data_IF_453066479236
#
_entry.id   IF_453066479236
#
_cell.length_a   1.000
_cell.length_b   1.000
_cell.length_c   1.000
_cell.angle_alpha   90.00
_cell.angle_beta   90.00
_cell.angle_gamma   90.00
#
_symmetry.space_group_name_H-M   'P 1'
#
loop_
_entity.id
_entity.type
_entity.pdbx_description
1 polymer ?
#
# COMPACT_ATOMS: atom_id res chain seq x y z
N UNK A 1 4.35 -13.98 4.40
CA UNK A 1 5.93 -13.25 4.21
C UNK A 1 6.97 -13.47 5.07
N UNK A 2 7.83 -13.90 4.47
CA UNK A 2 9.42 -14.05 5.93
C UNK A 2 10.31 -12.85 5.45
N UNK A 3 11.46 -12.64 6.23
CA UNK A 3 12.45 -11.46 5.90
C UNK A 3 13.49 -12.10 6.66
N UNK A 4 15.25 -12.12 6.42
CA UNK A 4 16.06 -12.83 7.54
C UNK A 4 16.76 -11.62 7.28
N UNK A 5 17.50 -11.27 8.23
CA UNK A 5 18.90 -10.53 8.34
C UNK A 5 18.97 -9.63 7.11
N UNK A 6 17.80 -8.67 7.02
CA UNK A 6 17.99 -7.41 6.20
C UNK A 6 18.37 -6.57 6.70
N UNK A 7 19.72 -5.79 6.24
CA UNK A 7 20.68 -4.81 6.52
C UNK A 7 20.63 -3.72 5.21
N UNK A 8 20.52 -2.61 5.91
CA UNK A 8 20.78 -1.56 4.76
C UNK A 8 22.06 -0.59 5.40
N UNK A 9 22.82 -0.43 4.26
CA UNK A 9 23.79 0.41 4.56
C UNK A 9 24.14 1.69 3.17
N UNK A 10 23.40 3.18 4.19
CA UNK A 10 23.94 4.18 2.64
C UNK A 10 25.00 4.91 3.37
N UNK A 11 25.60 4.75 1.77
CA UNK A 11 26.82 6.18 1.89
C UNK A 11 27.80 5.93 3.40
N UNK A 12 28.24 4.12 4.34
CA UNK A 12 28.75 3.96 4.94
C UNK A 12 27.93 4.03 6.41
N UNK A 13 26.64 4.55 6.44
CA UNK A 13 26.15 4.35 7.48
C UNK A 13 25.36 3.51 7.74
N UNK A 14 25.38 2.40 8.73
CA UNK A 14 24.38 0.96 8.52
C UNK A 14 22.92 2.12 8.91
N UNK A 15 21.87 1.92 8.52
CA UNK A 15 20.29 2.31 8.27
C UNK A 15 19.66 1.36 9.55
N UNK A 16 19.59 -0.02 8.69
CA UNK A 16 19.27 -1.23 9.24
C UNK A 16 20.57 -2.22 9.35
N UNK A 17 20.09 -3.00 10.40
CA UNK A 17 21.32 -3.45 10.71
C UNK A 17 20.63 -5.17 11.73
N UNK A 18 20.34 -6.16 10.37
CA UNK A 18 20.03 -7.68 10.39
C UNK A 18 18.93 -7.82 10.72
N UNK A 19 17.48 -7.11 10.63
CA UNK A 19 16.47 -6.87 10.78
C UNK A 19 15.82 -8.60 10.34
N UNK A 20 14.96 -9.36 11.22
CA UNK A 20 14.64 -10.49 10.80
C UNK A 20 12.91 -10.34 11.59
N UNK A 21 11.91 -10.60 10.30
CA UNK A 21 10.95 -10.84 11.13
C UNK A 21 9.78 -12.03 9.91
N UNK A 22 8.61 -12.10 10.28
CA UNK A 22 7.28 -12.91 9.88
C UNK A 22 6.29 -12.04 9.47
N UNK A 23 5.36 -12.14 8.26
CA UNK A 23 4.15 -11.42 8.87
C UNK A 23 3.30 -12.57 7.98
N UNK A 24 1.65 -12.96 8.26
CA UNK A 24 1.46 -13.91 7.86
C UNK A 24 -0.11 -12.99 7.59
N UNK A 25 -0.82 -12.47 8.32
CA UNK A 25 -1.78 -11.56 8.34
C UNK A 25 -2.29 -10.19 7.91
N UNK A 26 -2.03 -9.93 9.30
CA UNK A 26 -1.74 -8.51 9.61
C UNK A 26 -0.77 -8.03 10.35
N UNK A 27 0.29 -7.51 10.16
CA UNK A 27 1.35 -6.57 11.31
C UNK A 27 1.14 -5.65 10.90
N UNK A 28 1.37 -4.79 11.90
CA UNK A 28 2.38 -3.42 12.16
C UNK A 28 3.37 -3.54 12.55
N UNK A 29 4.52 -2.46 12.31
CA UNK A 29 5.80 -2.50 12.77
C UNK A 29 5.80 -1.53 13.35
N UNK A 30 6.27 -1.44 14.53
CA UNK A 30 6.37 -0.11 15.22
C UNK A 30 7.53 0.05 15.76
N UNK A 31 7.51 1.59 15.72
CA UNK A 31 8.43 2.13 16.89
C UNK A 31 9.03 3.74 16.71
N UNK A 32 10.09 4.12 17.23
CA UNK A 32 10.01 6.09 17.29
C UNK A 32 10.08 6.50 15.49
N UNK A 33 10.16 8.07 15.40
CA UNK A 33 10.57 8.22 13.62
C UNK A 33 12.06 8.17 13.97
N UNK A 34 12.06 7.67 12.54
CA UNK A 34 13.10 7.86 12.34
C UNK A 34 14.17 6.09 12.54
N UNK A 35 13.38 5.33 13.06
CA UNK A 35 13.72 4.29 13.43
C UNK A 35 14.29 3.11 12.19
N UNK A 36 13.95 3.48 10.89
CA UNK A 36 14.08 2.60 9.71
C UNK A 36 12.53 1.74 9.32
N UNK A 37 11.48 2.43 9.93
CA UNK A 37 10.14 1.32 9.27
C UNK A 37 9.86 1.56 8.31
N UNK A 38 9.45 2.65 7.61
CA UNK A 38 9.14 2.95 6.04
C UNK A 38 10.55 2.39 5.14
N UNK A 39 11.80 2.74 5.19
CA UNK A 39 12.91 2.08 5.21
C UNK A 39 12.97 0.23 5.04
N UNK A 40 12.79 -0.28 5.94
CA UNK A 40 12.53 -1.40 5.84
C UNK A 40 11.49 -1.94 4.71
N UNK A 41 10.05 -1.31 4.50
CA UNK A 41 8.93 -1.70 3.78
C UNK A 41 9.48 -1.39 2.70
N UNK A 42 10.25 -0.29 2.41
CA UNK A 42 10.77 -0.15 0.88
C UNK A 42 11.72 -1.25 0.86
N UNK A 43 12.49 -1.70 1.42
CA UNK A 43 13.51 -2.91 0.82
C UNK A 43 12.11 -4.08 0.44
N UNK A 44 11.61 -4.61 1.70
CA UNK A 44 10.33 -5.62 1.16
C UNK A 44 9.21 -5.18 -0.02
N UNK A 45 9.55 -4.22 -0.19
CA UNK A 45 8.58 -4.01 -1.49
C UNK A 45 9.08 -4.07 -2.72
N UNK A 46 10.51 -3.89 -2.65
CA UNK A 46 11.47 -4.01 -3.98
C UNK A 46 11.36 -2.44 -4.54
N UNK A 47 11.13 -1.34 -3.45
CA UNK A 47 11.36 -0.17 -4.32
C UNK A 47 12.97 0.36 -3.72
N UNK A 48 13.57 -0.43 -3.24
CA UNK A 48 14.94 0.32 -2.60
C UNK A 48 15.60 -0.94 -2.73
N UNK A 49 17.11 -0.91 -3.78
CA UNK A 49 18.21 -1.57 -4.01
C UNK A 49 19.46 -1.04 -3.99
N UNK A 50 20.41 -2.09 -3.54
CA UNK A 50 21.67 -1.89 -3.48
C UNK A 50 22.13 -1.20 -5.03
N UNK A 51 22.98 -0.05 -4.84
CA UNK A 51 23.87 -0.12 -6.41
C UNK A 51 24.54 1.15 -5.76
N UNK A 52 25.48 1.80 -6.40
CA UNK A 52 26.55 2.50 -5.94
C UNK A 52 27.25 2.16 -4.46
N UNK A 53 27.41 2.94 -3.58
CA UNK A 53 27.49 3.14 -2.36
C UNK A 53 26.40 2.78 -1.09
N UNK A 54 25.38 2.01 -1.90
CA UNK A 54 24.15 1.85 -1.33
C UNK A 54 24.60 0.02 -0.95
N UNK A 55 24.50 -0.59 -0.41
CA UNK A 55 24.51 -1.95 0.07
C UNK A 55 23.10 -2.25 1.03
N UNK A 56 22.55 -3.66 0.23
CA UNK A 56 21.24 -4.05 0.73
C UNK A 56 21.73 -5.43 0.97
N UNK A 57 21.60 -6.30 1.88
CA UNK A 57 21.72 -7.38 1.82
C UNK A 57 20.63 -7.80 2.80
N UNK A 58 20.52 -9.54 2.76
CA UNK A 58 19.18 -10.19 3.38
C UNK A 58 18.50 -10.93 2.37
N UNK A 59 17.64 -11.79 3.19
CA UNK A 59 16.50 -12.82 2.06
C UNK A 59 15.42 -12.22 2.52
N UNK A 60 14.14 -12.23 1.67
CA UNK A 60 12.46 -11.86 1.61
C UNK A 60 12.00 -13.79 0.88
N UNK A 61 11.14 -14.01 1.68
CA UNK A 61 10.76 -15.23 1.63
C UNK A 61 9.18 -15.23 1.61
N UNK A 62 8.69 -15.58 0.15
CA UNK A 62 7.18 -15.80 -0.25
C UNK A 62 6.92 -16.68 0.22
N UNK A 63 5.95 -17.64 1.19
CA UNK A 63 4.86 -18.66 1.43
C UNK A 63 6.61 -19.71 1.25
N UNK A 64 7.24 -19.37 2.07
CA UNK A 64 8.57 -20.41 2.03
C UNK A 64 9.59 -20.37 1.04
N UNK A 65 9.59 -19.63 0.20
CA UNK A 65 10.32 -19.40 -1.13
C UNK A 65 10.93 -17.92 -1.65
N UNK A 66 12.24 -18.46 -1.44
CA UNK A 66 13.31 -17.31 -1.35
C UNK A 66 13.12 -16.51 -2.89
N UNK A 67 12.84 -14.85 -2.55
CA UNK A 67 12.20 -13.95 -3.83
C UNK A 67 13.11 -13.00 -4.13
N UNK A 68 13.56 -12.50 -5.03
CA UNK A 68 13.63 -11.10 -5.07
C UNK A 68 12.68 -10.51 -5.29
N UNK A 69 12.50 -9.56 -4.36
CA UNK A 69 11.51 -8.34 -4.40
C UNK A 69 10.80 -7.84 -5.38
N UNK A 70 11.94 -7.01 -5.97
CA UNK A 70 11.66 -5.83 -7.23
C UNK A 70 10.78 -7.44 -8.38
N UNK A 71 11.11 -8.43 -8.40
CA UNK A 71 10.78 -9.38 -9.74
C UNK A 71 9.29 -9.51 -9.47
N UNK A 72 9.37 -9.52 -7.74
CA UNK A 72 7.86 -10.18 -7.59
C UNK A 72 7.24 -8.61 -6.93
N UNK A 73 7.24 -7.43 -7.47
CA UNK A 73 6.64 -6.35 -7.92
C UNK A 73 5.06 -6.43 -8.13
N UNK A 74 4.54 -7.25 -9.40
CA UNK A 74 3.70 -7.29 -9.74
C UNK A 74 2.27 -7.54 -8.59
N UNK A 75 2.80 -8.08 -7.53
CA UNK A 75 2.27 -8.80 -6.70
C UNK A 75 2.10 -8.13 -5.57
N UNK A 76 2.94 -6.78 -5.05
CA UNK A 76 3.24 -6.43 -4.25
C UNK A 76 1.96 -5.11 -4.56
N UNK A 77 1.72 -3.77 -3.37
CA UNK A 77 0.68 -3.21 -3.24
C UNK A 77 1.79 -2.05 -2.48
N UNK A 78 1.79 -0.93 -2.87
CA UNK A 78 2.73 0.27 -1.51
C UNK A 78 1.63 1.36 -1.51
N UNK A 79 0.75 1.34 -0.29
CA UNK A 79 0.67 2.83 0.12
C UNK A 79 0.97 3.84 0.33
N UNK A 80 1.58 4.81 0.01
CA UNK A 80 2.46 6.15 0.45
C UNK A 80 1.86 6.52 1.70
N UNK A 81 2.16 7.53 2.54
CA UNK A 81 1.82 8.26 3.71
C UNK A 81 1.34 9.27 2.88
N UNK A 82 1.34 9.93 1.71
CA UNK A 82 1.03 10.85 1.22
C UNK A 82 0.33 10.33 0.24
N UNK A 83 -1.14 10.70 -0.01
CA UNK A 83 -2.16 9.94 -1.27
C UNK A 83 -1.61 11.17 -3.07
N UNK A 84 -1.59 10.83 -3.55
CA UNK A 84 -0.76 11.31 -5.26
C UNK A 84 -2.31 11.64 -5.66
N UNK A 85 -3.61 11.25 -5.30
CA UNK A 85 -4.97 11.24 -6.20
C UNK A 85 -5.31 12.55 -6.41
N UNK A 86 -5.63 12.60 -7.80
CA UNK A 86 -5.99 13.98 -8.36
C UNK A 86 -7.22 14.73 -7.72
N UNK A 87 -7.15 16.04 -7.13
CA UNK A 87 -8.18 16.46 -6.25
C UNK A 87 -9.61 16.47 -7.16
N UNK A 88 -9.57 16.84 -8.11
CA UNK A 88 -10.74 17.21 -9.77
C UNK A 88 -11.36 15.69 -9.82
N UNK A 89 -10.51 14.47 -9.36
CA UNK A 89 -11.70 13.10 -9.64
C UNK A 89 -12.21 12.55 -8.83
N UNK A 90 -13.01 11.56 -9.10
CA UNK A 90 -13.92 11.08 -8.09
C UNK A 90 -13.23 9.48 -7.77
N UNK A 91 -13.39 8.62 -6.66
CA UNK A 91 -12.94 7.59 -6.38
C UNK A 91 -12.85 6.62 -7.34
N UNK A 92 -14.57 6.47 -8.17
CA UNK A 92 -14.69 5.37 -9.08
C UNK A 92 -13.52 6.29 -10.47
N UNK A 93 -13.39 7.12 -10.56
CA UNK A 93 -12.50 7.60 -11.62
C UNK A 93 -10.73 7.22 -11.16
N UNK A 94 -10.84 7.31 -10.04
CA UNK A 94 -9.70 7.04 -9.99
C UNK A 94 -8.96 5.62 -10.11
N UNK A 95 -10.20 4.77 -9.58
CA UNK A 95 -10.44 3.01 -10.05
C UNK A 95 -10.13 2.43 -11.59
N UNK A 96 -11.18 3.31 -12.27
CA UNK A 96 -11.26 3.12 -13.74
C UNK A 96 -10.04 3.36 -14.42
N UNK A 97 -8.98 4.43 -14.08
CA UNK A 97 -7.69 5.12 -14.81
C UNK A 97 -6.89 4.31 -13.76
N UNK A 98 -6.59 3.59 -13.01
CA UNK A 98 -5.48 2.59 -12.22
C UNK A 98 -6.13 1.21 -12.83
N UNK A 99 -7.24 0.89 -13.16
CA UNK A 99 -7.52 -0.68 -13.64
C UNK A 99 -7.09 -0.59 -15.24
N UNK A 100 -7.45 0.80 -15.90
CA UNK A 100 -6.94 1.02 -17.31
C UNK A 100 -5.48 1.23 -17.50
N UNK A 101 -4.74 1.17 -16.33
CA UNK A 101 -2.91 1.36 -16.59
C UNK A 101 -2.19 -0.30 -16.15
N UNK A 102 -3.07 -0.60 -14.79
CA UNK A 102 -2.96 -1.93 -14.74
C UNK A 102 -3.00 -3.21 -14.80
N UNK A 103 -4.16 -3.20 -15.59
CA UNK A 103 -4.68 -4.81 -15.53
C UNK A 103 -4.53 -4.86 -17.25
N UNK A 104 -3.69 -4.03 -18.12
CA UNK A 104 -3.90 -4.37 -19.39
C UNK A 104 -5.11 -4.89 -20.55
N UNK A 105 -4.79 -4.71 -21.73
CA UNK A 105 -5.53 -4.91 -22.70
C UNK A 105 -5.79 -6.27 -22.49
N UNK A 106 -5.93 -7.45 -21.76
CA UNK A 106 -6.69 -8.39 -21.85
C UNK A 106 -7.80 -8.60 -20.84
N UNK A 107 -7.96 -8.35 -19.89
CA UNK A 107 -9.04 -7.40 -19.19
C UNK A 107 -10.22 -6.61 -20.13
N UNK A 108 -11.55 -7.31 -20.20
CA UNK A 108 -12.88 -6.68 -20.59
C UNK A 108 -12.66 -4.94 -19.97
N UNK A 109 -13.99 -4.43 -21.04
CA UNK A 109 -14.33 -3.07 -20.18
C UNK A 109 -15.71 -3.91 -19.41
N UNK A 110 -15.92 -4.67 -18.83
CA UNK A 110 -17.17 -5.19 -18.35
C UNK A 110 -16.42 -5.87 -16.74
N UNK A 111 -15.27 -6.71 -16.87
CA UNK A 111 -14.63 -7.13 -15.92
C UNK A 111 -14.14 -5.94 -15.26
N UNK A 112 -13.70 -4.65 -15.79
CA UNK A 112 -12.77 -3.76 -15.11
C UNK A 112 -14.04 -3.07 -14.41
N UNK A 113 -14.90 -2.84 -14.82
CA UNK A 113 -16.30 -2.44 -14.07
C UNK A 113 -16.80 -2.98 -13.04
N UNK A 114 -16.78 -4.48 -13.39
CA UNK A 114 -17.28 -5.35 -11.79
C UNK A 114 -16.02 -5.36 -11.01
N UNK A 115 -14.41 -5.32 -11.23
CA UNK A 115 -13.73 -5.29 -10.26
C UNK A 115 -13.63 -3.52 -9.33
N UNK A 116 -14.26 -2.54 -10.51
CA UNK A 116 -13.82 -0.93 -9.74
C UNK A 116 -15.24 -0.98 -8.75
N UNK A 117 -16.40 -1.66 -8.94
CA UNK A 117 -17.78 -1.66 -7.90
C UNK A 117 -17.49 -2.47 -7.17
N UNK A 118 -16.74 -3.66 -7.21
CA UNK A 118 -16.18 -5.19 -5.91
C UNK A 118 -14.79 -4.20 -5.32
N UNK A 119 -14.40 -3.03 -5.90
CA UNK A 119 -13.63 -2.34 -4.79
C UNK A 119 -14.30 -1.31 -4.08
N UNK A 120 -14.84 -0.74 -4.73
CA UNK A 120 -15.69 0.87 -3.95
C UNK A 120 -16.97 -0.15 -2.74
N UNK A 121 -17.28 -0.89 -2.90
CA UNK A 121 -17.82 -2.04 -2.12
C UNK A 121 -16.77 -2.38 -0.76
N UNK A 122 -15.93 -3.14 -1.01
CA UNK A 122 -14.85 -3.60 -0.01
C UNK A 122 -14.34 -2.61 0.59
N UNK A 123 -13.73 -1.03 0.00
CA UNK A 123 -13.68 -0.18 0.52
C UNK A 123 -14.73 0.41 1.18
N UNK A 124 -15.76 0.17 1.08
CA UNK A 124 -17.09 1.33 1.82
C UNK A 124 -16.95 2.62 1.48
N UNK A 125 -17.29 2.96 0.30
CA UNK A 125 -16.65 3.84 -0.56
C UNK A 125 -18.27 4.39 -1.50
N UNK A 126 -19.30 3.40 -1.17
CA UNK A 126 -20.58 3.76 -1.93
C UNK A 126 -21.13 5.10 -1.78
N UNK A 127 -21.08 5.75 -0.62
CA UNK A 127 -22.08 6.90 -0.45
C UNK A 127 -21.24 7.87 -1.13
N UNK A 128 -19.78 7.80 -1.34
CA UNK A 128 -18.64 9.18 -1.77
C UNK A 128 -18.43 8.80 -3.00
N UNK A 129 -18.44 7.32 -3.98
CA UNK A 129 -17.60 6.57 -4.88
C UNK A 129 -17.69 7.43 -6.38
N UNK A 130 -18.47 9.35 -6.61
CA UNK A 130 -19.23 9.60 -7.33
C UNK A 130 -18.72 11.25 -6.88
N UNK A 131 -17.99 11.36 -5.83
CA UNK A 131 -18.04 12.95 -5.00
C UNK A 131 -16.58 12.95 -5.39
N UNK A 132 -16.09 14.22 -6.25
CA UNK A 132 -14.41 14.04 -6.21
C UNK A 132 -13.65 14.52 -4.92
N UNK A 133 -12.46 13.87 -4.69
CA UNK A 133 -11.34 13.41 -3.53
C UNK A 133 -11.45 14.81 -2.94
N UNK A 134 -11.04 15.89 -3.64
CA UNK A 134 -10.81 17.17 -3.08
C UNK A 134 -9.75 17.60 -2.53
N UNK A 135 -9.07 18.47 -2.02
CA UNK A 135 -8.04 19.12 -1.47
C UNK A 135 -8.13 20.41 -0.61
N UNK A 136 -7.54 20.39 0.48
CA UNK A 136 -8.19 21.43 1.45
C UNK A 136 -6.70 22.42 0.96
N UNK A 137 -5.41 22.18 0.59
CA UNK A 137 -4.52 23.04 0.56
C UNK A 137 -5.10 24.16 -0.77
N UNK A 138 -6.10 23.31 -1.51
CA UNK A 138 -6.19 23.62 -3.06
C UNK A 138 -7.67 24.09 -2.51
N UNK A 139 -8.11 24.32 -1.81
CA UNK A 139 -9.41 24.58 -1.30
C UNK A 139 -10.58 23.94 -2.20
N UNK A 140 -10.11 23.14 -3.12
CA UNK A 140 -11.11 22.24 -3.39
C UNK A 140 -12.14 21.21 -2.60
N UNK A 141 -13.30 21.40 -2.20
CA UNK A 141 -14.05 20.38 -1.65
C UNK A 141 -14.19 19.44 -2.35
N UNK A 142 -14.61 18.24 -1.03
CA UNK A 142 -14.26 16.92 -1.29
C UNK A 142 -14.97 15.50 -0.37
N UNK A 143 -13.96 14.81 -0.35
CA UNK A 143 -14.38 13.42 0.48
C UNK A 143 -13.50 13.37 1.53
N UNK A 144 -14.47 13.22 2.82
CA UNK A 144 -13.56 12.75 4.09
C UNK A 144 -11.92 12.28 3.99
N UNK A 145 -11.21 12.62 4.79
CA UNK A 145 -9.62 11.96 5.32
C UNK A 145 -9.58 10.79 5.09
N UNK A 146 -10.81 10.02 5.75
CA UNK A 146 -10.67 8.83 5.60
C UNK A 146 -11.09 7.88 4.88
N UNK A 147 -12.12 8.75 3.59
CA UNK A 147 -12.45 8.16 2.15
C UNK A 147 -11.70 8.27 1.53
N UNK A 148 -10.54 9.76 1.99
CA UNK A 148 -9.87 10.04 0.62
C UNK A 148 -8.37 8.72 0.86
N UNK A 149 -7.82 8.36 1.89
CA UNK A 149 -7.02 7.13 2.46
C UNK A 149 -7.39 5.89 1.86
N UNK A 150 -8.72 5.29 1.95
CA UNK A 150 -9.29 4.02 1.79
C UNK A 150 -8.93 4.36 -0.37
N UNK A 151 -9.49 4.95 -1.01
CA UNK A 151 -9.40 5.71 -2.16
C UNK A 151 -8.10 5.55 -2.61
N UNK A 152 -7.31 5.80 -1.38
CA UNK A 152 -5.59 5.48 -2.08
C UNK A 152 -5.54 4.08 -2.09
N UNK A 153 -5.53 3.65 -0.82
CA UNK A 153 -5.57 2.02 -1.10
C UNK A 153 -6.26 1.34 -2.02
N UNK A 154 -7.55 1.85 -2.57
CA UNK A 154 -8.05 1.29 -3.97
C UNK A 154 -7.31 1.28 -4.98
N UNK A 155 -6.87 2.21 -4.98
CA UNK A 155 -5.81 2.71 -6.28
C UNK A 155 -5.18 1.42 -6.57
N UNK A 156 -4.49 1.25 -5.44
CA UNK A 156 -3.05 -0.13 -5.12
C UNK A 156 -3.61 -1.54 -5.49
N UNK A 157 -5.17 -1.68 -4.79
CA UNK A 157 -5.69 -2.80 -5.03
C UNK A 157 -6.54 -3.11 -6.13
N UNK A 158 -6.30 -3.08 -7.21
CA UNK A 158 -6.92 -2.68 -8.50
C UNK A 158 -6.24 -3.79 -9.27
N UNK A 159 -5.06 -4.40 -9.24
CA UNK A 159 -4.28 -5.08 -9.79
C UNK A 159 -4.49 -6.58 -8.81
N UNK A 160 -5.18 -6.52 -8.14
CA UNK A 160 -5.19 -7.75 -6.76
C UNK A 160 -4.21 -8.28 -6.07
N UNK A 161 -3.36 -7.73 -5.66
CA UNK A 161 -2.01 -8.00 -4.99
C UNK A 161 -2.13 -8.91 -3.81
N UNK A 162 -1.21 -9.88 -3.85
CA UNK A 162 -1.44 -10.04 -2.35
C UNK A 162 -0.39 -9.93 -1.15
N UNK A 163 0.16 -8.77 -1.62
CA UNK A 163 0.70 -8.13 -0.42
C UNK A 163 0.93 -6.63 -0.34
N UNK A 164 0.20 -6.44 0.76
CA UNK A 164 -0.12 -4.70 0.89
C UNK A 164 0.57 -4.06 1.72
N UNK A 165 1.41 -3.34 1.55
CA UNK A 165 2.06 -2.60 2.30
C UNK A 165 1.91 -1.04 2.63
N UNK A 166 1.47 -0.26 3.64
CA UNK A 166 1.02 0.52 3.89
C UNK A 166 1.85 1.64 5.32
N UNK A 167 2.24 2.76 4.65
CA UNK A 167 3.43 3.55 4.92
C UNK A 167 1.97 4.54 6.16
N UNK A 168 1.85 4.58 7.50
CA UNK A 168 1.31 5.39 8.48
C UNK A 168 -0.18 5.52 7.66
N UNK A 169 -0.90 4.47 7.35
CA UNK A 169 -1.69 4.60 7.26
C UNK A 169 -3.13 5.16 7.72
N UNK A 170 -2.79 5.86 8.70
CA UNK A 170 -3.61 6.59 9.93
C UNK A 170 -3.34 7.97 10.61
N UNK A 171 -2.58 8.29 9.53
CA UNK A 171 -1.65 9.56 9.76
C UNK A 171 -2.46 10.87 9.41
N UNK A 172 -2.91 11.91 10.33
CA UNK A 172 -3.60 12.89 10.10
C UNK A 172 -5.09 12.45 10.18
N UNK A 173 -5.63 11.08 10.35
CA UNK A 173 -6.83 11.11 10.99
C UNK A 173 -7.42 10.96 12.17
N UNK A 174 -8.78 11.28 12.57
CA UNK A 174 -9.59 11.22 13.93
C UNK A 174 -9.72 9.57 13.62
N UNK A 175 -9.78 9.40 15.06
CA UNK A 175 -9.88 7.93 15.76
C UNK A 175 -10.91 7.46 14.86
N UNK A 176 -12.11 8.00 14.87
CA UNK A 176 -12.83 7.12 14.25
C UNK A 176 -12.96 6.54 12.55
N UNK A 177 -12.47 7.65 11.91
CA UNK A 177 -11.88 7.52 10.68
C UNK A 177 -10.28 6.46 10.11
N UNK A 178 -9.56 6.95 11.61
CA UNK A 178 -8.33 5.75 11.58
C UNK A 178 -9.43 4.75 11.62
N UNK A 179 -9.77 4.02 12.86
CA UNK A 179 -10.23 2.85 12.79
C UNK A 179 -11.16 1.98 11.71
N UNK A 180 -11.88 2.96 11.16
CA UNK A 180 -12.50 2.39 9.38
C UNK A 180 -11.41 1.77 8.68
N UNK A 181 -10.25 3.02 8.77
CA UNK A 181 -9.25 1.88 7.89
C UNK A 181 -8.63 1.02 8.24
N UNK A 182 -8.40 0.77 10.28
CA UNK A 182 -8.41 -0.59 10.42
C UNK A 182 -9.03 -1.51 10.03
N UNK A 183 -10.28 -1.33 10.17
CA UNK A 183 -10.95 -2.48 9.76
C UNK A 183 -11.00 -3.01 8.15
N UNK A 184 -10.93 -2.23 7.52
CA UNK A 184 -11.03 -2.71 6.31
C UNK A 184 -9.35 -3.29 5.50
N UNK A 185 -8.13 -3.20 6.45
CA UNK A 185 -7.29 -3.50 6.24
C UNK A 185 -7.33 -4.96 6.59
N UNK A 186 -7.89 -4.66 8.39
CA UNK A 186 -8.38 -6.55 8.80
C UNK A 186 -8.74 -7.23 8.15
N UNK A 187 -10.09 -6.60 7.47
CA UNK A 187 -10.61 -7.31 6.43
C UNK A 187 -9.50 -8.04 4.87
N UNK A 188 -8.73 -7.08 4.76
CA UNK A 188 -8.18 -7.68 3.46
C UNK A 188 -7.28 -8.79 3.70
N UNK A 189 -6.91 -8.49 5.09
CA UNK A 189 -5.92 -9.75 5.35
C UNK A 189 -6.85 -11.38 6.18
N UNK A 190 -8.00 -10.70 6.37
CA UNK A 190 -9.20 -12.19 6.55
C UNK A 190 -9.19 -12.71 5.25
N UNK A 191 -9.05 -12.16 3.74
CA UNK A 191 -9.48 -12.53 2.92
C UNK A 191 -7.87 -13.26 2.26
N UNK A 192 -6.97 -13.48 3.05
CA UNK A 192 -6.13 -13.92 2.88
C UNK A 192 -4.78 -13.44 2.18
N UNK A 193 -5.11 -11.74 2.10
CA UNK A 193 -3.76 -11.51 1.88
C UNK A 193 -2.87 -10.51 2.82
N UNK A 194 -1.43 -10.48 2.67
CA UNK A 194 -0.26 -10.27 3.68
C UNK A 194 -0.69 -8.52 3.92
N UNK A 195 -0.78 -8.09 4.72
CA UNK A 195 -1.03 -6.35 5.03
C UNK A 195 -0.03 -6.25 6.15
N UNK A 196 1.14 -5.32 5.85
CA UNK A 196 2.27 -4.53 6.69
C UNK A 196 1.75 -3.39 6.51
N UNK A 197 1.94 -2.92 8.12
CA UNK A 197 1.55 -0.97 8.12
C UNK A 197 2.53 -0.47 8.91
N UNK A 198 2.92 0.20 8.80
CA UNK A 198 3.69 1.02 10.16
C UNK A 198 2.96 2.55 10.57
#
# INVERSE_FOLDING_TARGET
MMYTHVTLELQGRKILKGVSGNSSSFTAIMGPSGAGKSTLMNILAGRLQGGGKNVVEGDVFYNGRKVNPTMFASNIAYVMQEDAIKATTTPREAFHFSAALRLGNTVTEEERNKRVNALIEELRLQKCADMMVGDARLRIPGISGGERKRTAIGVELISNPSIVFLDEPTSGLDSFAAHRVVTVLNRLAEKGRTVLCT
#
